data_IF_135934654201
#
_entry.id   IF_135934654201
#
_cell.length_a   1.000
_cell.length_b   1.000
_cell.length_c   1.000
_cell.angle_alpha   90.00
_cell.angle_beta   90.00
_cell.angle_gamma   90.00
#
_symmetry.space_group_name_H-M   'P 1'
#
loop_
_entity.id
_entity.type
_entity.pdbx_description
1 polymer ?
#
# COMPACT_ATOMS: atom_id res chain seq x y z
N UNK A 1 -12.66 0.48 2.90
CA UNK A 1 -12.46 -1.00 3.56
C UNK A 1 -11.43 -1.83 2.68
N UNK A 2 -10.79 -2.18 3.64
CA UNK A 2 -9.75 -3.25 4.06
C UNK A 2 -9.85 -4.67 3.96
N UNK A 3 -11.14 -5.11 4.11
CA UNK A 3 -11.79 -7.00 3.71
C UNK A 3 -12.99 -6.65 2.98
N UNK A 4 -13.67 -8.16 2.82
CA UNK A 4 -14.51 -8.11 1.71
C UNK A 4 -15.94 -8.37 2.74
N UNK A 5 -15.89 -8.70 3.69
CA UNK A 5 -16.85 -8.96 4.94
C UNK A 5 -17.03 -7.86 4.89
N UNK A 6 -16.60 -6.68 5.20
CA UNK A 6 -17.21 -4.94 5.48
C UNK A 6 -17.23 -4.50 4.24
N UNK A 7 -17.09 -4.85 2.83
CA UNK A 7 -17.65 -4.56 1.93
C UNK A 7 -18.87 -4.82 1.43
N UNK A 8 -19.17 -6.53 1.51
CA UNK A 8 -20.31 -6.38 1.76
C UNK A 8 -21.56 -6.04 2.33
N UNK A 9 -21.14 -5.57 3.69
CA UNK A 9 -21.55 -4.77 4.50
C UNK A 9 -22.24 -3.51 4.08
N UNK A 10 -21.05 -2.90 3.90
CA UNK A 10 -21.72 -1.84 3.46
C UNK A 10 -22.04 -1.45 2.35
N UNK A 11 -22.20 -2.34 0.95
CA UNK A 11 -22.05 -2.51 -0.07
C UNK A 11 -23.99 -2.30 -0.22
N UNK A 12 -24.88 -2.51 1.01
CA UNK A 12 -25.94 -3.16 1.35
C UNK A 12 -26.83 -1.39 1.50
N UNK A 13 -25.65 -0.23 1.49
CA UNK A 13 -26.02 0.93 2.07
C UNK A 13 -25.78 2.17 0.96
N UNK A 14 -25.61 1.98 -0.15
CA UNK A 14 -25.34 2.80 -1.42
C UNK A 14 -25.58 4.29 -1.33
N UNK A 15 -26.75 4.52 -0.67
CA UNK A 15 -27.15 5.65 -0.35
C UNK A 15 -26.93 6.50 0.71
N UNK A 16 -26.10 5.73 1.80
CA UNK A 16 -25.27 5.92 2.92
C UNK A 16 -23.45 6.40 2.84
N UNK A 17 -23.16 5.65 2.08
CA UNK A 17 -21.59 5.23 2.14
C UNK A 17 -20.95 4.84 0.63
N UNK A 18 -20.21 6.37 -0.08
CA UNK A 18 -18.87 5.97 -1.10
C UNK A 18 -17.85 4.94 -0.52
N UNK A 19 -18.25 3.83 -1.33
CA UNK A 19 -17.53 2.55 -1.58
C UNK A 19 -16.29 3.14 -1.63
N UNK A 20 -14.84 2.94 -1.17
CA UNK A 20 -13.54 3.22 -1.63
C UNK A 20 -12.86 2.01 -1.05
N UNK A 21 -12.17 1.04 -2.19
CA UNK A 21 -11.52 -0.02 -2.16
C UNK A 21 -10.11 0.05 -1.39
N UNK A 22 -9.60 -0.20 0.06
CA UNK A 22 -8.57 -0.18 0.17
C UNK A 22 -7.31 -1.11 0.03
N UNK A 23 -5.96 -0.30 0.34
CA UNK A 23 -4.98 -0.70 -0.19
C UNK A 23 -4.44 -2.27 -0.02
N UNK A 24 -5.03 -2.64 1.01
CA UNK A 24 -4.69 -4.10 1.46
C UNK A 24 -5.73 -5.36 0.41
N UNK A 25 -7.18 -4.53 -0.26
CA UNK A 25 -7.41 -5.51 -1.22
C UNK A 25 -7.19 -5.32 -2.20
N UNK A 26 -6.08 -4.41 -2.96
CA UNK A 26 -5.70 -3.93 -4.33
C UNK A 26 -4.36 -4.64 -4.17
N UNK A 27 -4.36 -6.05 -5.14
CA UNK A 27 -3.40 -7.14 -4.82
C UNK A 27 -2.24 -6.31 -6.10
N UNK A 28 -0.91 -6.14 -5.42
CA UNK A 28 0.25 -5.80 -6.56
C UNK A 28 1.50 -6.31 -5.53
N UNK A 29 2.65 -6.12 -6.47
CA UNK A 29 3.57 -7.05 -5.47
C UNK A 29 4.24 -5.59 -5.05
N UNK A 30 4.86 -5.75 -3.51
CA UNK A 30 5.24 -4.92 -2.85
C UNK A 30 6.75 -5.16 -2.42
N UNK A 31 7.50 -6.17 -2.23
CA UNK A 31 8.64 -6.59 -1.72
C UNK A 31 9.64 -5.41 -2.35
N UNK A 32 10.22 -5.14 -1.26
CA UNK A 32 11.45 -3.35 -1.59
C UNK A 32 12.57 -4.15 -2.39
N UNK A 33 12.68 -5.38 -1.98
CA UNK A 33 13.83 -5.93 -2.72
C UNK A 33 13.86 -6.08 -4.11
N UNK A 34 12.80 -5.68 -4.83
CA UNK A 34 12.60 -5.73 -6.46
C UNK A 34 12.97 -4.09 -7.06
N UNK A 35 13.17 -3.31 -5.78
CA UNK A 35 13.67 -1.91 -6.14
C UNK A 35 15.16 -2.14 -6.54
N UNK A 36 15.81 -3.42 -6.45
CA UNK A 36 17.31 -3.57 -6.70
C UNK A 36 17.32 -4.62 -7.76
N UNK A 37 16.35 -4.89 -8.64
CA UNK A 37 16.72 -6.02 -9.27
C UNK A 37 15.93 -5.33 -10.43
N UNK A 38 15.11 -4.21 -10.22
CA UNK A 38 14.42 -3.20 -11.86
C UNK A 38 15.56 -2.92 -12.66
N UNK A 39 16.85 -2.38 -12.42
CA UNK A 39 17.85 -2.51 -13.36
C UNK A 39 18.31 -3.43 -13.84
N UNK A 40 18.24 -4.53 -14.07
CA UNK A 40 18.61 -5.74 -13.60
C UNK A 40 17.21 -7.27 -14.63
N UNK A 41 16.45 -6.42 -14.80
CA UNK A 41 15.12 -7.26 -15.14
C UNK A 41 15.04 -7.00 -16.38
N UNK A 42 14.43 -7.53 -17.35
CA UNK A 42 13.64 -7.26 -18.96
C UNK A 42 12.92 -6.35 -18.71
N UNK A 43 12.35 -5.25 -19.71
CA UNK A 43 11.71 -4.40 -20.09
C UNK A 43 10.05 -5.47 -19.58
N UNK A 44 9.94 -6.54 -20.07
CA UNK A 44 8.96 -7.20 -19.90
C UNK A 44 8.54 -7.58 -18.85
N UNK A 45 9.29 -8.00 -17.67
CA UNK A 45 9.05 -8.56 -16.23
C UNK A 45 8.87 -7.37 -15.49
N UNK A 46 9.57 -6.30 -15.97
CA UNK A 46 9.20 -4.27 -15.27
C UNK A 46 7.90 -4.25 -15.33
N UNK A 47 6.85 -4.38 -16.63
CA UNK A 47 6.13 -4.38 -16.92
C UNK A 47 4.79 -4.75 -16.37
N UNK A 48 5.72 -6.19 -15.87
CA UNK A 48 4.42 -7.63 -15.10
C UNK A 48 4.43 -6.76 -14.03
N UNK A 49 5.46 -6.42 -13.14
CA UNK A 49 5.52 -6.14 -11.67
C UNK A 49 5.07 -4.58 -11.57
N UNK A 50 4.72 -3.90 -12.42
CA UNK A 50 3.85 -2.38 -12.59
C UNK A 50 2.17 -3.03 -12.17
N UNK A 51 1.72 -4.17 -12.74
CA UNK A 51 0.63 -4.50 -13.45
C UNK A 51 -0.55 -4.92 -11.57
N UNK A 52 -1.46 -5.10 -11.69
CA UNK A 52 -2.00 -4.67 -10.16
C UNK A 52 -3.46 -6.09 -10.71
N UNK A 53 -4.48 -6.43 -9.71
CA UNK A 53 -5.34 -6.83 -10.02
C UNK A 53 -6.68 -5.97 -10.51
N UNK A 54 -6.44 -4.58 -10.31
CA UNK A 54 -7.51 -3.53 -10.98
C UNK A 54 -7.19 -3.42 -12.33
N UNK A 55 -5.68 -3.33 -12.85
CA UNK A 55 -5.95 -3.51 -14.31
C UNK A 55 -6.43 -4.18 -14.51
N UNK A 56 -7.01 -5.71 -14.73
CA UNK A 56 -7.86 -6.44 -15.43
C UNK A 56 -9.20 -5.58 -15.35
N UNK A 57 -10.03 -5.73 -16.37
CA UNK A 57 -11.13 -5.27 -16.54
C UNK A 57 -12.83 -5.64 -16.02
N UNK A 58 -12.13 -6.75 -16.16
CA UNK A 58 -13.45 -7.51 -15.75
C UNK A 58 -13.30 -7.71 -14.37
N UNK A 59 -12.46 -7.70 -13.51
CA UNK A 59 -12.60 -7.48 -12.07
C UNK A 59 -13.02 -6.11 -11.50
N UNK A 60 -12.53 -4.91 -12.17
CA UNK A 60 -12.82 -3.78 -11.54
C UNK A 60 -14.46 -3.77 -12.12
N UNK A 61 -15.19 -4.33 -13.21
CA UNK A 61 -16.39 -4.41 -13.27
C UNK A 61 -17.24 -4.96 -12.47
N UNK A 62 -16.61 -6.09 -12.08
CA UNK A 62 -17.24 -7.03 -11.03
C UNK A 62 -17.42 -6.45 -9.60
N UNK A 63 -16.53 -5.54 -9.57
CA UNK A 63 -16.75 -4.77 -7.75
C UNK A 63 -16.99 -4.04 -8.10
N UNK A 64 -17.15 -3.34 -9.13
CA UNK A 64 -18.47 -2.29 -9.31
C UNK A 64 -19.64 -2.56 -8.90
N UNK A 65 -19.91 -3.65 -9.97
CA UNK A 65 -21.73 -4.09 -10.20
C UNK A 65 -21.96 -4.93 -8.96
N UNK A 66 -20.94 -5.95 -8.46
CA UNK A 66 -21.45 -6.49 -7.69
C UNK A 66 -21.42 -6.03 -5.73
N UNK A 67 -20.50 -4.93 -5.95
CA UNK A 67 -20.02 -4.43 -4.13
C UNK A 67 -20.13 -3.42 -4.52
N UNK A 68 -20.20 -2.18 -5.04
CA UNK A 68 -20.43 -0.88 -5.54
C UNK A 68 -19.46 -0.07 -4.88
N UNK A 69 -18.38 -0.55 -5.00
CA UNK A 69 -16.63 0.58 -5.35
C UNK A 69 -16.75 1.54 -6.55
N UNK A 70 -16.47 2.54 -6.16
CA UNK A 70 -16.27 3.80 -6.93
C UNK A 70 -15.38 4.46 -6.98
N UNK A 71 -14.17 4.11 -6.11
CA UNK A 71 -13.02 4.44 -5.81
C UNK A 71 -11.73 3.71 -4.99
N UNK A 72 -10.55 3.77 -5.74
CA UNK A 72 -9.31 2.84 -5.14
C UNK A 72 -8.29 3.63 -4.82
N UNK A 73 -8.19 2.80 -3.74
CA UNK A 73 -6.32 3.50 -2.76
C UNK A 73 -5.16 2.63 -3.34
N UNK A 74 -4.52 3.24 -3.73
CA UNK A 74 -3.06 3.24 -4.21
C UNK A 74 -2.46 3.08 -3.22
N UNK A 75 -0.83 2.74 -3.54
CA UNK A 75 0.20 3.15 -2.69
C UNK A 75 1.18 3.34 -3.43
N UNK A 76 2.61 4.31 -3.36
CA UNK A 76 3.55 4.57 -4.40
C UNK A 76 4.40 3.37 -3.38
N UNK A 77 5.19 2.83 -4.38
CA UNK A 77 6.05 1.20 -3.94
C UNK A 77 7.11 1.14 -5.34
N UNK A 78 7.76 2.37 -5.39
CA UNK A 78 8.83 2.43 -6.62
C UNK A 78 8.71 1.86 -7.88
N UNK A 79 7.43 1.19 -8.24
CA UNK A 79 7.46 0.79 -9.40
C UNK A 79 6.58 1.91 -9.89
N UNK A 80 6.48 1.83 -11.61
CA UNK A 80 5.53 2.40 -12.34
C UNK A 80 4.25 1.90 -12.23
N UNK A 81 3.12 2.57 -12.22
CA UNK A 81 1.99 2.62 -12.12
C UNK A 81 1.09 2.88 -12.94
N UNK A 82 -0.02 1.93 -13.34
CA UNK A 82 -0.84 1.97 -14.04
C UNK A 82 -2.77 2.19 -13.57
N UNK A 83 -3.16 3.35 -13.15
CA UNK A 83 -4.53 3.92 -12.96
C UNK A 83 -5.16 3.17 -13.81
N UNK A 84 -6.61 2.91 -12.74
CA UNK A 84 -7.98 2.84 -13.78
C UNK A 84 -8.71 4.20 -14.10
N UNK A 85 -9.58 4.35 -14.60
CA UNK A 85 -10.33 5.51 -15.03
C UNK A 85 -11.15 6.02 -14.05
N UNK A 86 -11.28 5.28 -12.64
CA UNK A 86 -11.82 5.40 -12.10
C UNK A 86 -11.19 6.59 -11.15
N UNK A 87 -12.14 6.42 -9.74
CA UNK A 87 -11.26 7.92 -8.95
C UNK A 87 -10.68 7.13 -8.14
N UNK A 88 -9.10 7.60 -8.07
CA UNK A 88 -7.86 6.78 -7.32
C UNK A 88 -7.23 7.78 -6.28
N UNK A 89 -6.82 7.15 -5.20
CA UNK A 89 -6.45 8.06 -3.97
C UNK A 89 -4.43 7.40 -4.31
N UNK A 90 -3.92 8.46 -4.16
CA UNK A 90 -2.64 7.52 -4.29
C UNK A 90 -1.69 7.94 -2.70
N UNK A 91 -1.53 7.08 -1.62
CA UNK A 91 -0.99 7.11 -0.83
C UNK A 91 1.20 7.08 -0.83
N UNK A 92 1.75 7.93 -0.42
CA UNK A 92 2.66 8.25 -0.50
C UNK A 92 3.28 8.95 1.14
N UNK A 93 4.97 8.46 1.23
CA UNK A 93 5.69 7.86 0.67
C UNK A 93 6.36 6.70 1.26
N UNK A 94 5.26 6.33 2.23
CA UNK A 94 4.91 4.54 2.54
C UNK A 94 4.18 4.07 2.44
N UNK A 95 4.27 2.56 2.06
CA UNK A 95 3.52 1.32 1.53
C UNK A 95 3.41 0.09 2.30
N UNK A 96 2.56 0.00 2.46
CA UNK A 96 2.54 -1.85 3.18
C UNK A 96 3.20 -2.73 2.76
N UNK A 97 4.13 -3.37 3.19
CA UNK A 97 4.44 -4.61 2.77
C UNK A 97 3.92 -5.62 3.30
N UNK A 98 3.64 -5.54 4.20
CA UNK A 98 3.49 -7.01 5.26
C UNK A 98 2.61 -6.36 6.41
N UNK A 99 1.23 -7.10 6.52
CA UNK A 99 0.90 -7.22 7.98
C UNK A 99 0.45 -8.48 8.41
N UNK A 100 0.33 -8.63 10.21
CA UNK A 100 0.46 -9.62 10.43
C UNK A 100 -0.71 -9.26 11.91
N UNK A 101 -1.39 -10.57 12.49
CA UNK A 101 -1.90 -10.65 13.92
C UNK A 101 -1.28 -10.38 14.73
N UNK A 102 -0.08 -10.55 14.14
CA UNK A 102 1.30 -10.44 15.90
C UNK A 102 2.06 -9.77 15.77
N UNK A 103 1.94 -8.59 17.05
CA UNK A 103 2.79 -7.40 16.75
C UNK A 103 4.51 -7.55 16.87
N UNK A 104 5.48 -7.53 16.48
CA UNK A 104 6.58 -7.39 16.50
C UNK A 104 7.02 -7.20 18.08
N UNK A 105 6.36 -5.53 18.04
CA UNK A 105 7.06 -4.79 19.14
C UNK A 105 6.85 -5.50 20.58
N UNK A 106 5.67 -5.69 20.63
CA UNK A 106 5.07 -6.98 21.60
C UNK A 106 5.41 -7.94 21.75
N UNK A 107 5.91 -8.70 21.12
CA UNK A 107 6.67 -10.02 21.23
C UNK A 107 8.35 -9.72 21.67
N UNK A 108 8.88 -8.51 21.27
CA UNK A 108 10.07 -8.11 21.49
C UNK A 108 9.67 -7.94 23.02
N UNK A 109 9.47 -6.47 23.09
CA UNK A 109 9.35 -6.11 25.28
C UNK A 109 9.15 -6.94 25.71
N UNK A 110 7.82 -8.16 25.32
CA UNK A 110 6.92 -8.46 26.46
C UNK A 110 8.28 -9.90 26.57
N UNK A 111 8.22 -10.52 25.45
CA UNK A 111 8.42 -12.31 25.70
C UNK A 111 9.97 -12.09 25.26
N UNK A 112 10.71 -10.89 24.88
CA UNK A 112 12.32 -10.60 24.31
C UNK A 112 12.84 -11.54 23.05
N UNK A 113 11.66 -11.78 22.49
CA UNK A 113 12.06 -12.84 21.28
C UNK A 113 10.56 -12.04 20.19
N UNK A 114 11.59 -11.69 19.52
CA UNK A 114 10.38 -10.83 17.86
C UNK A 114 9.88 -11.84 17.43
N UNK A 115 10.30 -13.15 17.03
CA UNK A 115 9.99 -14.38 16.70
C UNK A 115 8.57 -14.62 17.52
N UNK A 116 8.72 -14.41 18.34
CA UNK A 116 6.82 -15.34 19.42
C UNK A 116 5.81 -14.47 18.35
N UNK A 117 5.01 -15.39 18.22
CA UNK A 117 3.35 -15.27 17.59
C UNK A 117 2.24 -15.20 19.02
N UNK A 118 1.91 -14.31 19.55
CA UNK A 118 1.20 -14.74 20.90
C UNK A 118 -0.06 -13.55 19.98
N UNK A 119 -1.36 -13.90 19.64
CA UNK A 119 -2.52 -13.26 19.88
C UNK A 119 -2.81 -12.26 21.34
N UNK A 120 -2.82 -10.74 20.65
CA UNK A 120 -2.58 -9.94 22.43
C UNK A 120 -3.76 -9.80 22.67
N UNK A 121 -4.06 -9.94 23.69
CA UNK A 121 -5.45 -9.76 25.02
C UNK A 121 -5.40 -8.26 24.85
N UNK A 122 -4.43 -7.93 25.32
CA UNK A 122 -4.13 -6.10 26.14
C UNK A 122 -2.81 -5.75 24.93
N UNK A 123 -2.77 -4.63 24.92
CA UNK A 123 -1.64 -4.18 23.85
C UNK A 123 -1.02 -2.49 25.34
N UNK A 124 -0.22 -2.24 25.45
CA UNK A 124 0.05 -1.42 26.43
C UNK A 124 0.82 -0.20 24.94
N UNK A 125 0.34 -0.56 23.76
CA UNK A 125 0.82 0.80 22.99
C UNK A 125 1.91 0.88 22.81
N UNK A 126 2.84 0.36 22.90
CA UNK A 126 4.27 -0.11 22.27
C UNK A 126 4.60 1.26 21.09
N UNK A 127 3.91 0.78 20.05
CA UNK A 127 4.09 1.42 18.81
C UNK A 127 3.95 2.97 18.50
N UNK A 128 3.09 3.58 19.80
CA UNK A 128 2.78 4.90 19.94
C UNK A 128 4.23 5.67 20.30
N UNK A 129 5.23 5.26 21.03
CA UNK A 129 6.88 6.01 21.01
C UNK A 129 8.01 4.95 20.42
N UNK A 130 7.99 3.96 19.77
CA UNK A 130 8.46 3.07 19.20
C UNK A 130 8.10 2.01 17.69
N UNK A 131 9.18 2.34 16.95
CA UNK A 131 9.13 1.47 15.11
C UNK A 131 10.47 0.42 15.67
N UNK A 132 10.09 -0.54 14.62
CA UNK A 132 11.22 -1.46 14.27
C UNK A 132 12.29 -0.92 13.63
N UNK A 133 13.42 -0.42 12.94
CA UNK A 133 14.08 -0.24 12.03
C UNK A 133 14.73 -2.16 11.36
N UNK A 134 14.37 -2.02 10.29
CA UNK A 134 15.08 -3.19 9.36
C UNK A 134 16.60 -2.67 8.74
N UNK A 135 17.13 -3.49 8.57
CA UNK A 135 18.55 -2.91 7.68
C UNK A 135 18.17 -1.81 6.47
N UNK A 136 19.62 -0.96 6.82
CA UNK A 136 18.70 0.61 5.66
C UNK A 136 18.65 0.00 4.35
N UNK A 137 19.80 -1.05 3.96
CA UNK A 137 19.37 -1.09 2.31
C UNK A 137 17.76 -1.70 2.01
N UNK A 138 16.56 -2.18 3.21
CA UNK A 138 15.88 -2.29 2.66
C UNK A 138 14.89 -1.36 3.04
N UNK A 139 15.06 -0.37 3.48
CA UNK A 139 14.29 0.88 3.90
C UNK A 139 13.26 0.80 4.73
N UNK A 140 12.54 -0.36 5.16
CA UNK A 140 11.93 -1.06 6.03
C UNK A 140 11.39 -0.61 7.58
N UNK A 141 10.23 0.16 8.04
CA UNK A 141 10.21 0.11 8.91
C UNK A 141 8.69 -0.81 9.47
N UNK A 142 8.82 -1.62 10.57
CA UNK A 142 7.88 -2.14 11.41
C UNK A 142 7.03 -1.05 12.72
N UNK A 143 6.06 -1.18 12.34
CA UNK A 143 5.02 -0.35 13.49
C UNK A 143 3.62 -0.64 13.38
N UNK A 144 3.16 -0.62 14.58
CA UNK A 144 1.43 -1.44 14.74
C UNK A 144 2.19 -2.67 14.52
N UNK A 145 1.21 -3.70 14.07
CA UNK A 145 1.25 -4.93 13.42
C UNK A 145 1.40 -5.45 11.87
N UNK A 146 2.40 -4.05 11.38
CA UNK A 146 2.08 -3.81 10.16
C UNK A 146 4.03 -3.68 9.29
N UNK A 147 4.28 -4.00 8.28
CA UNK A 147 5.62 -3.22 7.64
C UNK A 147 5.56 -2.55 6.68
N UNK A 148 6.33 -1.34 6.82
CA UNK A 148 5.69 -0.41 5.94
C UNK A 148 7.47 -0.24 5.36
N UNK A 149 7.58 0.27 3.88
CA UNK A 149 8.82 0.41 3.52
C UNK A 149 8.51 1.88 2.84
N UNK A 150 9.47 2.51 2.75
CA UNK A 150 9.72 3.99 1.95
C UNK A 150 10.09 3.70 0.25
N UNK A 151 9.29 4.98 -0.66
CA UNK A 151 9.27 4.32 -1.62
C UNK A 151 10.18 6.23 -1.73
N UNK A 152 11.39 5.77 -1.93
CA UNK A 152 12.73 6.56 -2.20
C UNK A 152 12.81 7.51 -3.30
N UNK A 153 11.88 7.49 -4.57
CA UNK A 153 12.19 8.04 -5.47
C UNK A 153 11.18 9.30 -5.18
N UNK A 154 9.89 9.00 -4.35
CA UNK A 154 8.55 9.83 -3.63
C UNK A 154 9.14 10.77 -2.84
N UNK A 155 9.96 10.09 -1.61
CA UNK A 155 10.81 11.28 -1.00
C UNK A 155 11.64 12.19 -1.26
N UNK A 156 12.42 11.76 -2.42
CA UNK A 156 13.16 12.48 -3.20
C UNK A 156 12.45 13.63 -3.74
N UNK A 157 11.46 13.16 -4.66
CA UNK A 157 10.58 14.32 -5.24
C UNK A 157 9.90 15.38 -3.88
N UNK A 158 9.44 14.65 -3.03
CA UNK A 158 9.14 15.42 -1.80
C UNK A 158 9.50 16.50 -1.29
N UNK A 159 11.23 16.48 -0.94
CA UNK A 159 12.31 17.11 -0.45
C UNK A 159 12.59 18.33 -1.97
N UNK A 160 12.28 17.99 -2.98
CA UNK A 160 12.66 19.27 -4.29
C UNK A 160 11.44 19.71 -4.56
N UNK A 161 10.49 19.68 -4.56
CA UNK A 161 9.00 20.09 -4.37
C UNK A 161 8.90 19.56 -5.81
N UNK A 162 8.87 18.49 -6.88
CA UNK A 162 8.55 17.57 -8.09
C UNK A 162 8.10 16.60 -7.31
N UNK A 163 6.86 16.49 -6.74
CA UNK A 163 6.34 15.47 -6.46
C UNK A 163 5.47 15.01 -7.57
N UNK A 164 4.47 15.30 -8.45
CA UNK A 164 3.81 15.69 -9.39
C UNK A 164 4.50 14.37 -10.22
N UNK A 165 5.71 14.78 -10.69
CA UNK A 165 6.56 14.24 -11.91
C UNK A 165 6.96 12.64 -11.29
N UNK A 166 7.11 12.61 -9.54
CA UNK A 166 7.72 11.38 -9.05
C UNK A 166 6.12 10.47 -9.03
N UNK A 167 5.59 11.23 -8.49
CA UNK A 167 4.17 10.20 -8.38
C UNK A 167 3.54 9.33 -9.19
N UNK A 168 3.43 10.52 -10.53
CA UNK A 168 2.15 10.14 -11.73
C UNK A 168 3.11 9.74 -13.00
N UNK A 169 4.95 9.40 -12.74
CA UNK A 169 5.12 9.34 -13.98
C UNK A 169 5.61 10.29 -15.16
N UNK A 170 6.44 10.14 -15.70
CA UNK A 170 6.82 11.17 -17.00
C UNK A 170 5.53 10.82 -17.84
N UNK A 171 4.62 12.24 -18.08
CA UNK A 171 4.08 12.52 -18.89
C UNK A 171 2.37 11.79 -19.66
N UNK A 172 3.52 10.48 -20.10
CA UNK A 172 2.55 9.55 -20.70
C UNK A 172 1.40 8.43 -19.82
N UNK A 173 0.99 8.75 -18.99
CA UNK A 173 -0.14 8.58 -18.03
C UNK A 173 -1.54 8.91 -18.71
N UNK A 174 -2.21 8.48 -19.45
CA UNK A 174 -3.85 8.96 -19.96
C UNK A 174 -4.32 9.31 -18.48
N UNK A 175 -4.35 8.61 -17.58
CA UNK A 175 -5.09 8.58 -15.95
C UNK A 175 -3.86 8.87 -15.32
N UNK A 176 -4.56 10.18 -14.10
CA UNK A 176 -3.83 10.09 -12.98
C UNK A 176 -5.14 9.89 -11.64
N UNK A 177 -4.10 9.84 -10.44
CA UNK A 177 -5.20 9.60 -9.04
C UNK A 177 -5.55 11.56 -8.90
N UNK A 178 -6.71 11.47 -8.79
CA UNK A 178 -7.51 12.43 -7.84
C UNK A 178 -7.00 12.79 -6.44
N UNK A 179 -6.27 12.15 -5.86
CA UNK A 179 -6.44 12.43 -4.61
C UNK A 179 -4.67 11.85 -4.28
N UNK A 180 -3.70 12.77 -3.55
CA UNK A 180 -2.57 12.47 -3.16
C UNK A 180 -2.56 12.08 -1.30
N UNK A 181 -2.29 10.93 -0.91
CA UNK A 181 -2.48 11.08 0.67
C UNK A 181 -0.90 11.02 1.41
N UNK A 182 -0.98 11.59 2.38
CA UNK A 182 0.12 11.50 2.87
C UNK A 182 0.21 10.30 4.09
N UNK A 183 1.48 9.35 4.31
CA UNK A 183 1.21 8.71 5.31
C UNK A 183 2.42 9.34 5.90
N UNK A 184 2.40 9.61 7.31
CA UNK A 184 2.65 9.79 8.16
C UNK A 184 3.03 8.36 9.21
N UNK A 185 4.72 8.13 9.41
CA UNK A 185 4.49 6.63 10.06
C UNK A 185 5.61 7.12 11.55
#
# INVERSE_FOLDING_TARGET
>A
VNDWGMAQLVGRYPEQFELCMGTLLNKRKKDPRLSYLKSRLPDKDTGLLAENSLNADFYQKALEKNLGFVRYEWESCGYPKRFPEEKTSLHLPFYQTNTSQYCTLYAQYREHNRGRQYLQTECPGYCQMQAFLYPEHLHMTGRYNSLFSLDQTILRALETGSVENAAFGEAEQEVQPDRAVLNLL
#
